data_IF_797635361764
#
_entry.id   IF_797635361764
#
_cell.length_a   1.000
_cell.length_b   1.000
_cell.length_c   1.000
_cell.angle_alpha   90.00
_cell.angle_beta   90.00
_cell.angle_gamma   90.00
#
_symmetry.space_group_name_H-M   'P 1'
#
loop_
_entity.id
_entity.type
_entity.pdbx_description
1 polymer ?
#
# COMPACT_ATOMS: atom_id res chain seq x y z
N UNK A 1 92.62 25.43 -20.66
CA UNK A 1 91.43 26.57 -21.66
C UNK A 1 90.67 25.39 -22.47
N UNK A 2 89.14 25.45 -22.25
CA UNK A 2 88.14 24.94 -23.20
C UNK A 2 87.72 23.69 -22.42
N UNK A 3 86.54 23.67 -21.64
CA UNK A 3 85.41 23.02 -21.91
C UNK A 3 84.77 22.53 -22.98
N UNK A 4 83.98 21.69 -22.84
CA UNK A 4 82.57 21.85 -22.99
C UNK A 4 81.87 20.48 -23.37
N UNK A 5 80.81 19.98 -22.48
CA UNK A 5 79.63 19.74 -22.73
C UNK A 5 79.26 18.11 -22.86
N UNK A 6 79.73 17.03 -22.29
CA UNK A 6 78.25 16.27 -21.97
C UNK A 6 76.89 16.68 -21.31
N UNK A 7 75.95 16.13 -21.78
CA UNK A 7 74.84 15.96 -21.21
C UNK A 7 73.77 15.76 -22.06
N UNK A 8 73.23 14.48 -22.57
CA UNK A 8 72.12 13.99 -23.09
C UNK A 8 71.25 13.19 -22.16
N UNK A 9 70.58 13.58 -20.95
CA UNK A 9 69.69 12.78 -20.02
C UNK A 9 68.46 12.93 -20.95
N UNK A 10 68.17 11.89 -21.51
CA UNK A 10 66.98 11.80 -21.80
C UNK A 10 65.86 11.22 -20.21
N UNK A 11 65.10 12.33 -20.15
CA UNK A 11 64.64 12.11 -18.94
C UNK A 11 63.01 11.38 -19.60
N UNK A 12 63.07 10.17 -19.52
CA UNK A 12 61.60 9.10 -19.47
C UNK A 12 60.76 9.98 -19.16
N UNK A 13 59.68 11.01 -19.34
CA UNK A 13 58.45 11.40 -18.62
C UNK A 13 57.38 10.24 -18.41
N UNK A 14 57.84 9.57 -16.80
CA UNK A 14 56.58 8.39 -16.66
C UNK A 14 55.78 9.24 -16.76
N UNK A 15 54.57 9.13 -17.24
CA UNK A 15 52.91 9.61 -16.86
C UNK A 15 52.64 8.22 -15.97
N UNK A 16 52.87 8.66 -14.25
CA UNK A 16 52.06 7.69 -13.57
C UNK A 16 50.77 8.11 -14.20
N UNK A 17 49.99 7.31 -14.99
CA UNK A 17 48.96 7.20 -14.66
C UNK A 17 48.16 6.40 -13.28
N UNK A 18 48.09 7.79 -13.11
CA UNK A 18 46.96 7.61 -11.79
C UNK A 18 45.62 6.46 -12.47
N UNK A 19 45.84 5.48 -11.50
CA UNK A 19 44.63 4.09 -11.19
C UNK A 19 43.69 4.21 -10.61
N UNK A 20 42.86 4.93 -11.26
CA UNK A 20 41.55 5.64 -10.77
C UNK A 20 40.48 4.25 -10.43
N UNK A 21 40.75 3.24 -11.06
CA UNK A 21 39.95 1.72 -10.92
C UNK A 21 40.76 1.23 -9.71
N UNK A 22 41.54 1.24 -9.11
CA UNK A 22 42.05 0.64 -7.91
C UNK A 22 41.44 1.33 -6.85
N UNK A 23 41.11 2.52 -6.77
CA UNK A 23 40.64 3.84 -5.94
C UNK A 23 38.69 2.94 -5.52
N UNK A 24 38.22 2.95 -6.51
CA UNK A 24 36.98 2.72 -6.56
C UNK A 24 36.40 1.45 -6.21
N UNK A 25 37.26 0.30 -6.27
CA UNK A 25 37.37 -1.25 -5.77
C UNK A 25 37.59 -1.21 -4.15
N UNK A 26 38.94 -0.36 -3.53
CA UNK A 26 38.86 -0.47 -2.10
C UNK A 26 38.06 0.38 -1.63
N UNK A 27 37.17 1.51 -2.13
CA UNK A 27 36.67 2.42 -1.34
C UNK A 27 35.10 0.94 -1.09
N UNK A 28 34.72 0.71 -2.35
CA UNK A 28 33.62 -0.30 -2.20
C UNK A 28 34.00 -1.83 -1.48
N UNK A 29 35.00 -2.31 -1.40
CA UNK A 29 35.15 -3.17 -0.58
C UNK A 29 35.43 -3.06 0.83
N UNK A 30 35.79 -1.54 1.20
CA UNK A 30 35.69 -1.13 2.62
C UNK A 30 34.46 -1.17 3.49
N UNK A 31 33.34 -0.45 2.77
CA UNK A 31 32.25 -0.31 2.65
C UNK A 31 31.23 -1.57 2.97
N UNK A 32 31.45 -2.80 1.94
CA UNK A 32 31.46 -4.22 2.10
C UNK A 32 31.28 -4.86 3.69
N UNK A 33 32.46 -4.95 3.84
CA UNK A 33 33.29 -5.45 5.35
C UNK A 33 32.96 -4.61 6.21
N UNK A 34 32.63 -3.26 6.65
CA UNK A 34 31.81 -2.18 7.63
C UNK A 34 30.30 -2.62 7.43
N UNK A 35 29.52 -2.96 6.15
CA UNK A 35 28.69 -3.73 6.83
C UNK A 35 28.13 -5.04 6.98
N UNK A 36 28.66 -5.98 6.54
CA UNK A 36 28.63 -7.48 7.07
C UNK A 36 29.03 -7.17 8.61
N UNK A 37 30.02 -6.24 8.82
CA UNK A 37 30.21 -6.92 10.46
C UNK A 37 29.32 -6.31 11.50
N UNK A 38 28.51 -5.26 10.96
CA UNK A 38 27.19 -4.30 11.74
C UNK A 38 25.91 -5.74 11.19
N UNK A 39 26.08 -6.30 10.65
CA UNK A 39 24.89 -7.29 10.41
C UNK A 39 24.99 -8.45 10.79
N UNK A 40 26.17 -8.83 11.45
CA UNK A 40 26.16 -9.52 12.61
C UNK A 40 26.19 -9.39 14.31
N UNK A 41 25.55 -7.97 14.33
CA UNK A 41 25.41 -7.29 15.60
C UNK A 41 23.64 -6.76 15.57
N UNK A 42 23.51 -7.08 14.05
CA UNK A 42 21.51 -6.20 13.91
C UNK A 42 20.38 -7.32 14.52
N UNK A 43 21.39 -8.06 14.98
CA UNK A 43 19.97 -9.37 15.15
C UNK A 43 19.78 -9.44 16.27
N UNK A 44 19.79 -8.02 17.28
CA UNK A 44 19.01 -7.75 18.25
C UNK A 44 17.71 -7.34 18.25
N UNK A 45 16.54 -7.85 18.93
CA UNK A 45 15.24 -7.14 18.73
C UNK A 45 14.78 -6.13 18.57
N UNK A 46 15.56 -5.17 19.39
CA UNK A 46 15.02 -3.86 19.33
C UNK A 46 15.83 -2.90 17.82
N UNK A 47 16.56 -3.46 16.76
CA UNK A 47 16.68 -3.47 15.33
C UNK A 47 15.74 -3.53 14.78
N UNK A 48 15.28 -4.61 14.95
CA UNK A 48 13.88 -4.95 14.18
C UNK A 48 12.54 -4.52 14.25
N UNK A 49 12.65 -4.07 16.11
CA UNK A 49 11.15 -3.02 16.14
C UNK A 49 11.59 -1.77 15.51
N UNK A 50 12.59 -1.68 15.65
CA UNK A 50 12.62 0.18 14.73
C UNK A 50 12.76 0.09 13.50
N UNK A 51 12.77 -1.30 12.62
CA UNK A 51 12.86 -1.10 11.64
C UNK A 51 11.41 -1.13 11.25
N UNK A 52 10.42 -1.98 12.00
CA UNK A 52 9.05 -2.45 11.74
C UNK A 52 8.32 -1.20 11.84
N UNK A 53 8.90 -0.01 12.72
CA UNK A 53 8.11 1.60 13.12
C UNK A 53 8.13 1.98 12.20
N UNK A 54 9.70 2.16 11.14
CA UNK A 54 9.85 2.63 10.17
C UNK A 54 9.01 2.53 9.07
N UNK A 55 8.82 1.04 8.79
CA UNK A 55 7.79 0.56 7.52
C UNK A 55 6.27 1.02 8.44
N UNK A 56 5.64 1.01 9.72
CA UNK A 56 4.62 1.37 10.14
C UNK A 56 4.42 3.04 9.83
N UNK A 57 5.82 3.64 9.63
CA UNK A 57 5.64 5.34 9.66
C UNK A 57 5.31 5.47 8.06
N UNK A 58 6.06 4.56 6.84
CA UNK A 58 5.62 5.08 6.12
C UNK A 58 3.95 4.92 5.18
N UNK A 59 3.37 3.34 5.73
CA UNK A 59 2.43 3.06 5.63
C UNK A 59 1.15 3.97 6.03
N UNK A 60 1.71 4.74 7.11
CA UNK A 60 0.50 5.89 7.39
C UNK A 60 0.49 7.18 6.58
N UNK A 61 2.00 7.40 6.26
CA UNK A 61 2.10 7.80 5.07
C UNK A 61 1.38 7.79 3.53
N UNK A 62 1.46 6.35 3.19
CA UNK A 62 1.31 5.48 1.91
C UNK A 62 -0.68 6.29 2.38
N UNK A 63 -1.35 6.01 3.51
CA UNK A 63 -2.43 5.81 3.59
C UNK A 63 -3.20 7.53 3.81
N UNK A 64 -2.28 8.55 4.26
CA UNK A 64 -2.86 9.94 3.99
C UNK A 64 -2.47 10.44 2.44
N UNK A 65 -1.93 10.23 1.65
CA UNK A 65 -1.59 9.73 0.10
C UNK A 65 -2.71 9.71 -0.14
N UNK A 66 -3.03 8.44 -0.04
CA UNK A 66 -4.40 7.95 -0.37
C UNK A 66 -5.92 8.61 -0.10
N UNK A 67 -5.60 9.11 0.81
CA UNK A 67 -6.95 9.59 1.49
C UNK A 67 -6.81 10.93 1.05
N UNK A 68 -5.83 11.94 0.42
CA UNK A 68 -5.22 12.87 -0.05
C UNK A 68 -6.10 12.79 -1.76
N UNK A 69 -5.62 11.51 -2.19
CA UNK A 69 -6.15 11.14 -3.57
C UNK A 69 -7.82 11.42 -3.37
N UNK A 70 -8.41 10.26 -2.61
CA UNK A 70 -9.60 10.39 -2.53
C UNK A 70 -10.57 11.62 -2.12
N UNK A 71 -9.57 12.72 -1.68
CA UNK A 71 -10.51 13.65 -0.95
C UNK A 71 -10.46 14.54 -2.28
N UNK A 72 -9.48 14.92 -3.26
CA UNK A 72 -9.32 15.07 -4.71
C UNK A 72 -10.14 14.53 -5.94
N UNK A 73 -10.14 13.24 -5.79
CA UNK A 73 -10.92 12.79 -6.70
C UNK A 73 -12.51 12.65 -6.46
N UNK A 74 -12.87 13.12 -5.10
CA UNK A 74 -14.42 13.30 -4.74
C UNK A 74 -15.12 14.46 -4.87
N UNK A 75 -14.04 15.24 -4.24
CA UNK A 75 -14.37 16.63 -4.24
C UNK A 75 -14.09 17.80 -5.44
N UNK A 76 -13.61 16.71 -6.43
CA UNK A 76 -13.63 17.29 -7.81
C UNK A 76 -13.66 16.64 -8.94
N UNK A 77 -13.93 17.36 -10.62
CA UNK A 77 -14.79 16.83 -11.42
C UNK A 77 -13.56 16.17 -11.83
N UNK A 78 -12.49 15.64 -11.06
CA UNK A 78 -11.35 14.63 -11.80
C UNK A 78 -12.32 13.43 -12.07
N UNK A 79 -13.28 12.66 -11.17
CA UNK A 79 -14.03 11.74 -11.22
C UNK A 79 -14.73 11.77 -12.49
N UNK A 80 -15.20 12.94 -13.00
CA UNK A 80 -16.03 12.26 -14.46
C UNK A 80 -14.78 11.97 -15.55
N UNK A 81 -13.64 12.23 -15.75
CA UNK A 81 -12.26 11.35 -16.05
C UNK A 81 -12.39 9.77 -16.27
N UNK A 82 -12.49 9.80 -14.72
CA UNK A 82 -12.76 8.03 -14.60
C UNK A 82 -14.20 7.56 -14.78
N UNK A 83 -15.20 7.78 -15.01
CA UNK A 83 -16.82 7.70 -14.64
C UNK A 83 -17.32 8.57 -15.81
N UNK A 84 -17.94 8.24 -16.80
CA UNK A 84 -19.22 8.08 -17.48
C UNK A 84 -20.42 8.41 -16.94
N UNK A 85 -21.11 9.47 -17.00
CA UNK A 85 -22.33 9.61 -16.68
C UNK A 85 -23.38 8.99 -17.75
N UNK A 86 -24.11 7.86 -17.65
CA UNK A 86 -25.02 7.70 -19.02
C UNK A 86 -26.02 7.74 -18.41
N UNK A 87 -27.37 8.73 -19.30
CA UNK A 87 -28.66 8.07 -18.67
C UNK A 87 -29.41 7.50 -19.78
N UNK A 88 -30.20 6.53 -19.36
CA UNK A 88 -31.09 5.50 -19.95
C UNK A 88 -32.43 5.78 -19.80
N UNK A 89 -33.20 6.96 -20.36
CA UNK A 89 -34.58 7.26 -20.19
C UNK A 89 -35.54 5.85 -21.04
N UNK A 90 -36.44 5.24 -20.57
CA UNK A 90 -37.00 4.10 -20.79
C UNK A 90 -38.63 4.44 -21.01
N UNK A 91 -39.77 4.69 -21.87
CA UNK A 91 -40.38 4.97 -22.23
C UNK A 91 -41.88 3.93 -21.52
N UNK A 92 -42.17 3.86 -20.79
CA UNK A 92 -43.09 2.98 -20.41
C UNK A 92 -44.74 3.48 -20.01
N UNK A 93 -45.27 2.86 -20.47
CA UNK A 93 -46.82 2.79 -20.07
C UNK A 93 -47.37 4.10 -20.28
N UNK A 94 -48.66 4.43 -21.27
CA UNK A 94 -49.08 5.54 -21.13
C UNK A 94 -50.36 5.31 -20.21
N UNK A 95 -50.68 6.50 -19.04
CA UNK A 95 -51.47 5.81 -18.42
C UNK A 95 -52.59 7.06 -18.56
N UNK A 96 -53.50 7.07 -19.85
CA UNK A 96 -54.09 7.83 -20.30
C UNK A 96 -53.28 8.43 -21.71
N UNK A 97 -53.61 9.80 -21.57
CA UNK A 97 -53.12 10.66 -22.42
C UNK A 97 -51.30 11.01 -22.43
N UNK A 98 -51.06 11.06 -20.78
CA UNK A 98 -49.15 11.10 -19.94
C UNK A 98 -48.73 10.32 -20.42
N UNK A 99 -47.42 10.03 -21.22
CA UNK A 99 -46.51 9.71 -21.11
C UNK A 99 -45.41 9.59 -20.06
N UNK A 100 -45.04 8.91 -19.29
CA UNK A 100 -43.98 8.94 -18.37
C UNK A 100 -42.93 8.22 -18.55
N UNK A 101 -41.99 9.56 -18.33
CA UNK A 101 -40.35 8.89 -18.98
C UNK A 101 -39.97 8.50 -17.47
N UNK A 102 -39.42 7.45 -17.20
CA UNK A 102 -38.33 6.95 -16.05
C UNK A 102 -37.18 6.77 -16.79
N UNK A 103 -36.51 7.82 -16.33
CA UNK A 103 -34.61 7.84 -16.43
C UNK A 103 -34.42 6.98 -15.40
N UNK A 104 -33.03 6.28 -16.38
CA UNK A 104 -32.36 5.75 -15.02
C UNK A 104 -30.58 5.97 -15.28
N UNK A 105 -30.04 6.80 -13.94
CA UNK A 105 -28.62 6.92 -14.40
C UNK A 105 -27.76 6.04 -14.34
N UNK A 106 -27.05 5.98 -14.83
CA UNK A 106 -26.34 4.34 -14.94
C UNK A 106 -24.14 4.99 -14.85
N UNK A 107 -23.66 4.66 -13.93
CA UNK A 107 -21.69 5.20 -14.04
C UNK A 107 -21.27 3.99 -14.70
N UNK A 108 -20.45 4.03 -16.20
CA UNK A 108 -19.73 3.22 -16.47
C UNK A 108 -18.35 3.59 -16.28
N UNK A 109 -17.25 3.01 -16.11
CA UNK A 109 -15.35 3.15 -15.94
C UNK A 109 -15.40 3.76 -17.39
N UNK A 110 -13.82 4.53 -17.65
CA UNK A 110 -14.22 4.95 -18.83
C UNK A 110 -12.69 4.30 -19.11
N UNK A 111 -12.15 4.54 -20.55
CA UNK A 111 -11.21 3.47 -20.69
C UNK A 111 -9.52 4.59 -20.07
N UNK A 112 -9.93 5.36 -19.33
CA UNK A 112 -8.58 5.93 -18.00
C UNK A 112 -8.75 5.07 -17.20
N UNK A 113 -10.24 4.33 -16.22
CA UNK A 113 -10.07 3.88 -15.48
C UNK A 113 -9.46 2.66 -15.68
N UNK A 114 -9.74 2.05 -16.83
CA UNK A 114 -9.31 0.60 -17.29
C UNK A 114 -7.76 0.56 -17.65
N UNK A 115 -6.82 1.54 -17.76
CA UNK A 115 -5.14 2.02 -17.64
C UNK A 115 -5.34 2.28 -16.80
N UNK A 116 -5.78 2.66 -15.91
CA UNK A 116 -5.39 3.18 -14.38
C UNK A 116 -5.00 1.94 -13.21
N UNK A 117 -6.26 0.91 -14.06
CA UNK A 117 -6.52 -0.82 -13.04
C UNK A 117 -5.34 -1.54 -13.75
N UNK A 118 -4.97 -1.07 -15.01
CA UNK A 118 -3.64 -2.32 -16.05
C UNK A 118 -2.34 -1.69 -15.33
N UNK A 119 -2.33 -0.52 -14.88
CA UNK A 119 -0.41 -0.15 -14.03
C UNK A 119 -0.79 -0.30 -12.80
N UNK A 120 -1.96 -0.21 -12.23
CA UNK A 120 -2.04 -0.94 -10.83
C UNK A 120 -1.77 -2.36 -10.39
N UNK A 121 -2.30 -2.90 -11.22
CA UNK A 121 -2.41 -4.59 -11.55
C UNK A 121 -0.47 -5.19 -12.16
N UNK A 122 -0.40 -4.41 -12.51
CA UNK A 122 1.52 -4.69 -13.10
C UNK A 122 2.22 -3.83 -12.14
N UNK A 123 2.02 -2.60 -11.56
CA UNK A 123 3.00 -2.71 -10.19
C UNK A 123 2.71 -3.81 -9.22
N UNK A 124 1.40 -3.71 -8.90
CA UNK A 124 1.18 -5.36 -7.45
C UNK A 124 1.99 -6.29 -8.11
N UNK A 125 2.15 -7.00 -9.27
CA UNK A 125 2.81 -7.94 -9.79
C UNK A 125 4.37 -7.62 -9.57
N UNK A 126 4.63 -6.68 -9.96
CA UNK A 126 6.18 -6.29 -9.96
C UNK A 126 6.52 -6.08 -8.60
N UNK A 127 5.67 -5.76 -7.60
CA UNK A 127 5.82 -5.58 -6.31
C UNK A 127 5.93 -6.72 -5.45
N UNK A 128 5.49 -8.05 -5.91
CA UNK A 128 5.16 -9.92 -5.14
C UNK A 128 6.53 -10.19 -6.33
N UNK A 129 6.35 -9.93 -7.33
CA UNK A 129 7.11 -11.12 -8.51
C UNK A 129 8.79 -10.75 -8.50
N UNK A 130 8.52 -9.27 -8.40
CA UNK A 130 9.95 -8.68 -8.70
C UNK A 130 11.12 -8.67 -7.74
N UNK A 131 11.58 -9.77 -7.01
CA UNK A 131 12.14 -10.52 -6.20
C UNK A 131 13.51 -9.66 -6.20
N UNK A 132 14.20 -9.62 -6.92
CA UNK A 132 15.69 -9.03 -7.36
C UNK A 132 15.39 -8.22 -8.43
N UNK A 133 15.30 -8.50 -9.86
CA UNK A 133 15.46 -7.58 -10.52
C UNK A 133 14.57 -6.15 -11.26
N UNK A 134 13.43 -6.35 -10.43
CA UNK A 134 12.38 -5.48 -10.89
C UNK A 134 12.84 -4.53 -9.75
N UNK A 135 13.47 -4.80 -8.64
CA UNK A 135 13.97 -3.76 -7.48
C UNK A 135 14.99 -2.88 -8.05
N UNK A 136 15.78 -3.44 -9.03
CA UNK A 136 17.40 -2.77 -9.63
C UNK A 136 17.04 -1.89 -10.81
N UNK A 137 15.88 -1.96 -11.36
CA UNK A 137 15.79 -1.16 -12.63
C UNK A 137 15.19 0.45 -12.59
N UNK A 138 14.00 0.26 -11.56
CA UNK A 138 13.29 1.35 -10.95
C UNK A 138 13.94 1.54 -9.49
N UNK A 139 14.11 3.32 -9.53
CA UNK A 139 14.12 3.87 -8.19
C UNK A 139 13.38 4.02 -7.55
N UNK A 140 13.80 3.16 -6.23
CA UNK A 140 12.14 3.15 -5.14
C UNK A 140 11.05 3.82 -4.88
N UNK A 141 11.40 4.77 -5.03
CA UNK A 141 10.85 6.09 -4.67
C UNK A 141 9.71 6.42 -5.84
N UNK A 142 10.27 6.46 -7.22
CA UNK A 142 9.60 6.80 -8.04
C UNK A 142 8.44 5.71 -8.13
N UNK A 143 9.06 4.16 -7.82
CA UNK A 143 8.31 2.99 -7.91
C UNK A 143 7.16 3.44 -6.85
N UNK A 144 7.18 3.84 -5.83
CA UNK A 144 6.57 4.15 -4.47
C UNK A 144 5.67 5.21 -5.28
N UNK A 145 5.99 6.18 -5.88
CA UNK A 145 5.25 7.30 -5.99
C UNK A 145 4.13 7.06 -7.34
N UNK A 146 4.40 5.69 -8.14
CA UNK A 146 3.43 6.13 -9.67
C UNK A 146 2.54 4.57 -8.98
N UNK A 147 3.24 3.81 -8.04
CA UNK A 147 2.28 3.13 -7.06
C UNK A 147 1.45 3.54 -6.61
N UNK A 148 1.12 4.31 -5.77
CA UNK A 148 0.31 5.38 -4.65
C UNK A 148 -1.09 6.54 -5.53
N UNK A 149 -0.28 6.90 -6.78
CA UNK A 149 -0.91 7.48 -7.72
C UNK A 149 -2.05 6.69 -8.28
N UNK A 150 -1.45 5.38 -9.18
CA UNK A 150 -2.03 4.57 -10.14
C UNK A 150 -3.11 4.17 -9.11
N UNK A 151 -2.79 2.98 -7.73
CA UNK A 151 -3.13 2.51 -7.11
C UNK A 151 -4.24 3.14 -6.28
N UNK A 152 -3.96 4.20 -5.85
CA UNK A 152 -4.79 4.94 -5.13
C UNK A 152 -6.02 6.20 -6.20
N UNK A 153 -6.04 6.26 -6.95
CA UNK A 153 -6.94 6.94 -8.25
C UNK A 153 -7.77 5.56 -8.52
N UNK A 154 -7.20 4.12 -8.58
CA UNK A 154 -7.78 3.10 -9.10
C UNK A 154 -8.59 2.91 -7.80
N UNK A 155 -8.01 2.88 -6.35
CA UNK A 155 -9.46 2.28 -5.44
C UNK A 155 -10.34 3.91 -5.22
N UNK A 156 -9.64 5.08 -5.38
CA UNK A 156 -10.93 5.78 -5.30
C UNK A 156 -12.08 5.67 -6.02
N UNK A 157 -11.71 5.73 -7.39
CA UNK A 157 -12.79 5.32 -8.43
C UNK A 157 -13.92 3.94 -8.16
N UNK A 158 -12.94 2.71 -7.60
CA UNK A 158 -13.55 1.83 -7.05
C UNK A 158 -14.48 2.10 -5.80
N UNK A 159 -14.00 2.73 -5.20
CA UNK A 159 -14.77 3.30 -4.30
C UNK A 159 -15.80 4.00 -4.34
N UNK A 160 -15.87 5.12 -5.34
CA UNK A 160 -17.34 6.14 -5.37
C UNK A 160 -17.87 5.27 -6.24
N UNK A 161 -17.93 4.27 -7.40
CA UNK A 161 -18.72 3.44 -7.83
C UNK A 161 -19.59 2.77 -6.83
N UNK A 162 -18.60 2.23 -5.42
CA UNK A 162 -19.51 1.67 -4.49
C UNK A 162 -20.19 2.52 -3.18
N UNK A 163 -19.65 3.75 -3.22
CA UNK A 163 -20.27 4.96 -2.61
C UNK A 163 -22.09 5.30 -3.36
N UNK A 164 -21.94 5.69 -4.65
CA UNK A 164 -23.17 5.48 -5.27
C UNK A 164 -24.47 4.69 -5.03
N UNK A 165 -24.03 3.63 -4.46
CA UNK A 165 -24.63 2.77 -4.44
C UNK A 165 -24.85 1.87 -2.48
N UNK A 166 -23.96 2.62 -1.81
CA UNK A 166 -23.64 2.03 -0.63
C UNK A 166 -23.96 3.19 0.40
N UNK A 167 -24.64 2.99 1.51
CA UNK A 167 -25.22 4.33 2.53
C UNK A 167 -23.92 5.20 2.50
N UNK A 168 -23.86 6.42 2.65
CA UNK A 168 -22.40 7.40 3.26
C UNK A 168 -22.07 6.19 4.51
N UNK A 169 -23.13 5.99 5.65
CA UNK A 169 -22.36 5.34 6.96
C UNK A 169 -21.56 4.66 6.62
N UNK A 170 -22.08 3.45 5.95
CA UNK A 170 -20.81 2.35 5.89
C UNK A 170 -19.75 2.06 4.96
N UNK A 171 -19.57 3.78 4.51
CA UNK A 171 -18.37 3.97 3.98
C UNK A 171 -17.55 4.36 5.57
N UNK A 172 -18.10 5.32 6.47
CA UNK A 172 -17.27 5.67 7.78
C UNK A 172 -16.81 4.34 8.35
N UNK A 173 -17.99 3.17 8.35
CA UNK A 173 -17.84 1.94 9.09
C UNK A 173 -16.39 1.40 8.50
N UNK A 174 -16.36 1.65 7.44
CA UNK A 174 -15.27 0.22 6.09
C UNK A 174 -13.65 1.39 6.76
N UNK A 175 -13.92 2.74 6.64
CA UNK A 175 -12.83 3.27 7.25
C UNK A 175 -12.12 3.17 8.47
N UNK A 176 -13.04 3.36 8.95
CA UNK A 176 -12.93 3.07 10.47
C UNK A 176 -12.42 1.38 11.50
N UNK A 177 -13.05 0.62 10.53
CA UNK A 177 -12.61 -0.79 10.64
C UNK A 177 -10.89 -1.04 10.13
N UNK A 178 -10.76 -0.51 9.13
CA UNK A 178 -9.02 0.00 8.63
C UNK A 178 -8.32 0.52 9.35
N UNK A 179 -9.01 2.00 9.83
CA UNK A 179 -8.02 2.32 10.63
C UNK A 179 -7.57 1.78 12.20
N UNK A 180 -8.75 1.31 12.36
CA UNK A 180 -8.45 0.48 13.85
C UNK A 180 -7.60 -0.81 13.45
N UNK A 181 -7.67 -1.36 12.53
CA UNK A 181 -7.49 -2.67 12.54
C UNK A 181 -5.80 -2.16 11.95
N UNK A 182 -5.04 -1.12 11.77
CA UNK A 182 -4.07 -0.69 11.17
C UNK A 182 -3.05 -0.24 12.76
N UNK A 183 -4.00 0.76 13.74
CA UNK A 183 -4.00 1.25 15.33
C UNK A 183 -3.82 -0.33 15.96
N UNK A 184 -4.36 -1.33 15.62
CA UNK A 184 -4.32 -2.98 16.52
C UNK A 184 -2.73 -3.34 16.31
N UNK A 185 -2.38 -3.72 14.89
CA UNK A 185 -1.07 -4.12 14.60
C UNK A 185 -0.05 -2.72 14.62
N UNK A 186 -0.12 -1.25 14.59
CA UNK A 186 0.66 -0.40 15.37
C UNK A 186 1.05 -0.83 16.71
N UNK A 187 0.09 -0.90 17.91
CA UNK A 187 0.14 -1.79 19.06
C UNK A 187 0.44 -2.21 19.22
N UNK A 188 0.58 -3.99 19.00
CA UNK A 188 1.33 -4.67 18.85
C UNK A 188 2.69 -4.84 18.31
N UNK A 189 2.84 -4.20 17.36
CA UNK A 189 4.48 -4.13 16.97
C UNK A 189 5.10 -2.95 18.45
N UNK A 190 4.51 -2.34 18.81
CA UNK A 190 4.76 -1.44 19.73
C UNK A 190 5.54 -2.21 21.30
N UNK A 191 4.06 -3.12 21.45
CA UNK A 191 4.69 -3.52 22.76
C UNK A 191 4.97 -4.76 22.73
N UNK A 192 5.41 -5.62 21.59
CA UNK A 192 5.94 -6.32 21.76
C UNK A 192 7.52 -6.22 21.48
N UNK A 193 8.65 -6.83 22.88
CA UNK A 193 9.57 -6.31 22.41
C UNK A 193 10.38 -7.39 22.82
N UNK A 194 10.04 -9.16 22.74
CA UNK A 194 11.13 -10.14 22.26
C UNK A 194 10.50 -10.75 22.07
N UNK A 195 9.33 -11.06 21.45
CA UNK A 195 9.20 -11.92 20.33
C UNK A 195 7.97 -11.93 19.95
N UNK A 196 7.24 -11.58 18.21
CA UNK A 196 6.11 -11.25 17.95
C UNK A 196 5.04 -12.47 17.48
N UNK A 197 4.72 -12.62 19.09
CA UNK A 197 3.74 -14.02 19.78
C UNK A 197 2.38 -13.96 18.26
N UNK A 198 2.08 -14.88 17.40
CA UNK A 198 0.99 -15.11 16.77
C UNK A 198 -0.48 -14.69 18.02
N UNK A 199 -0.47 -15.19 18.98
CA UNK A 199 -1.34 -15.60 19.56
C UNK A 199 -1.57 -13.60 20.11
N UNK A 200 -0.47 -12.92 20.61
CA UNK A 200 -1.13 -11.89 20.66
C UNK A 200 -1.43 -11.03 19.69
N UNK A 201 -1.16 -11.30 18.53
CA UNK A 201 -1.58 -10.14 17.67
C UNK A 201 -3.04 -10.47 17.14
N UNK A 202 -3.57 -11.92 17.46
CA UNK A 202 -4.40 -12.12 16.96
C UNK A 202 -5.61 -12.29 17.97
N UNK A 203 -5.19 -12.02 19.58
CA UNK A 203 -5.97 -11.42 21.23
C UNK A 203 -6.49 -9.89 20.07
N UNK A 204 -5.35 -9.27 20.11
CA UNK A 204 -5.47 -7.54 19.55
C UNK A 204 -6.67 -7.82 18.36
N UNK A 205 -5.97 -8.05 17.43
CA UNK A 205 -7.04 -7.85 15.92
C UNK A 205 -7.96 -8.35 17.10
N UNK A 206 -8.19 -9.51 17.34
CA UNK A 206 -10.10 -9.98 17.59
C UNK A 206 -10.59 -9.12 18.88
N UNK A 207 -10.05 -8.53 19.94
CA UNK A 207 -10.51 -7.46 20.47
C UNK A 207 -11.22 -6.34 19.98
N UNK A 208 -9.80 -6.03 19.02
CA UNK A 208 -10.26 -4.29 18.15
C UNK A 208 -11.41 -4.78 17.27
N UNK A 209 -11.41 -5.52 16.57
CA UNK A 209 -12.33 -5.97 15.27
C UNK A 209 -13.99 -5.95 16.60
N UNK A 210 -13.79 -6.62 17.84
CA UNK A 210 -15.25 -6.65 18.35
C UNK A 210 -15.81 -5.54 19.06
N UNK A 211 -14.86 -4.67 19.34
CA UNK A 211 -14.92 -3.51 19.93
C UNK A 211 -15.74 -2.24 18.87
N UNK A 212 -15.10 -2.64 17.81
CA UNK A 212 -15.91 -2.04 16.67
C UNK A 212 -17.22 -2.66 16.03
N UNK A 213 -17.50 -3.64 16.09
CA UNK A 213 -18.75 -4.51 16.35
C UNK A 213 -20.08 -3.52 17.16
N UNK A 214 -19.04 -3.54 18.55
CA UNK A 214 -20.08 -3.57 19.37
C UNK A 214 -20.71 -1.93 19.39
N UNK A 215 -19.58 -0.89 18.64
CA UNK A 215 -20.12 0.26 18.30
C UNK A 215 -21.04 0.59 17.09
N UNK A 216 -21.23 -0.32 16.66
CA UNK A 216 -21.64 -0.27 15.03
C UNK A 216 -23.07 -0.74 15.83
N UNK A 217 -22.77 -2.14 16.38
CA UNK A 217 -24.21 -2.46 16.79
C UNK A 217 -25.19 -1.43 17.63
N UNK A 218 -24.26 -0.59 18.42
CA UNK A 218 -25.42 0.66 19.39
C UNK A 218 -25.71 1.81 18.62
N UNK A 219 -25.01 2.00 17.55
CA UNK A 219 -25.37 3.31 16.88
C UNK A 219 -26.56 2.76 15.92
N UNK A 220 -26.51 1.16 15.08
CA UNK A 220 -27.49 0.92 14.50
C UNK A 220 -27.71 -0.40 14.58
N UNK A 221 -28.93 -0.96 15.40
CA UNK A 221 -29.12 -2.21 15.26
C UNK A 221 -29.75 -2.90 14.52
N UNK A 222 -30.93 -2.72 13.54
CA UNK A 222 -31.11 -2.74 12.58
C UNK A 222 -30.22 -3.88 11.55
N UNK A 223 -29.00 -3.41 11.56
CA UNK A 223 -27.82 -3.91 10.46
C UNK A 223 -27.05 -5.01 11.16
N UNK A 224 -27.06 -5.09 12.58
CA UNK A 224 -26.20 -5.90 13.48
C UNK A 224 -25.51 -7.90 13.43
N UNK A 225 -26.41 -7.82 12.22
CA UNK A 225 -25.86 -9.02 11.52
C UNK A 225 -24.69 -9.04 10.37
N UNK A 226 -25.12 -7.63 10.13
CA UNK A 226 -24.13 -6.87 9.17
C UNK A 226 -22.73 -6.84 9.70
N UNK A 227 -23.04 -6.11 10.32
CA UNK A 227 -21.66 -5.73 11.50
C UNK A 227 -20.91 -6.92 12.15
N UNK A 228 -21.76 -8.26 12.29
CA UNK A 228 -20.68 -9.02 12.86
C UNK A 228 -20.51 -9.78 11.63
N UNK A 229 -20.54 -10.23 10.65
CA UNK A 229 -20.02 -10.66 9.44
C UNK A 229 -18.90 -9.38 9.38
N UNK A 230 -19.27 -8.49 9.00
CA UNK A 230 -17.78 -7.59 8.65
C UNK A 230 -16.92 -7.70 9.97
N UNK A 231 -16.76 -7.51 10.88
CA UNK A 231 -16.43 -8.38 12.16
C UNK A 231 -15.40 -9.41 11.90
N UNK A 232 -16.22 -10.28 11.68
CA UNK A 232 -15.61 -11.55 11.10
C UNK A 232 -14.79 -11.86 9.92
N UNK A 233 -15.00 -10.95 9.03
CA UNK A 233 -14.01 -10.65 7.57
C UNK A 233 -12.81 -10.18 7.93
N UNK A 234 -12.91 -9.12 9.08
CA UNK A 234 -12.04 -8.31 9.46
C UNK A 234 -10.96 -9.16 10.28
N UNK A 235 -11.80 -9.68 11.24
CA UNK A 235 -10.76 -10.79 11.96
C UNK A 235 -10.08 -11.98 11.10
N UNK A 236 -10.70 -12.33 9.83
CA UNK A 236 -9.81 -13.51 9.39
C UNK A 236 -8.76 -12.53 8.52
N UNK A 237 -8.68 -11.02 8.12
CA UNK A 237 -8.00 -10.60 7.18
C UNK A 237 -7.12 -9.67 8.41
N UNK A 238 -6.78 -9.19 9.56
CA UNK A 238 -6.45 -9.09 10.77
C UNK A 238 -5.33 -10.16 11.33
N UNK A 239 -6.00 -11.13 11.03
CA UNK A 239 -4.68 -12.59 11.51
C UNK A 239 -4.00 -13.01 10.07
N UNK A 240 -4.38 -12.87 9.03
CA UNK A 240 -3.30 -12.90 7.75
C UNK A 240 -2.72 -11.83 7.70
N UNK A 241 -3.06 -10.57 7.78
CA UNK A 241 -1.85 -9.60 8.34
C UNK A 241 -0.93 -9.59 9.59
N UNK A 242 -1.17 -10.32 10.42
CA UNK A 242 -0.51 -10.78 11.63
C UNK A 242 0.73 -11.83 11.43
N UNK A 243 -0.36 -12.65 10.18
CA UNK A 243 0.73 -13.67 9.61
C UNK A 243 1.70 -13.66 8.66
N UNK A 244 1.27 -12.23 7.61
CA UNK A 244 2.27 -12.08 6.68
C UNK A 244 3.69 -11.06 7.97
N UNK A 245 3.17 -10.06 8.46
CA UNK A 245 4.17 -9.28 9.48
C UNK A 245 5.07 -9.93 9.86
N UNK A 246 4.53 -11.20 10.20
CA UNK A 246 5.42 -12.51 11.06
C UNK A 246 6.70 -13.30 10.25
N UNK A 247 5.72 -13.73 9.12
CA UNK A 247 6.70 -14.36 8.23
C UNK A 247 8.03 -13.16 7.26
N UNK A 248 7.45 -12.31 7.10
CA UNK A 248 8.46 -11.04 6.75
C UNK A 248 9.62 -10.49 7.96
N UNK A 249 9.23 -10.50 9.30
CA UNK A 249 10.18 -10.29 10.45
C UNK A 249 10.61 -11.99 10.44
N UNK A 250 10.56 -12.90 10.28
CA UNK A 250 11.36 -14.27 9.98
C UNK A 250 11.96 -14.31 9.36
N UNK A 251 11.84 -13.24 7.65
CA UNK A 251 12.98 -14.11 6.95
C UNK A 251 14.30 -13.37 6.96
N UNK A 252 15.12 -13.95 7.58
CA UNK A 252 16.44 -13.94 7.08
C UNK A 252 17.40 -13.17 6.38
N UNK A 253 16.79 -13.03 5.13
CA UNK A 253 16.85 -12.31 4.38
C UNK A 253 16.93 -10.94 4.03
N UNK A 254 15.91 -10.35 4.98
CA UNK A 254 15.76 -8.55 5.17
C UNK A 254 17.17 -7.69 5.28
N UNK A 255 17.98 -7.49 4.34
CA UNK A 255 19.05 -6.83 4.82
C UNK A 255 18.29 -5.19 4.96
N UNK A 256 18.59 -4.28 6.49
CA UNK A 256 18.34 -3.49 6.72
C UNK A 256 18.45 -2.36 5.70
N UNK A 257 18.50 -2.28 4.15
CA UNK A 257 18.67 -1.27 3.70
C UNK A 257 17.05 -0.57 3.84
N UNK A 258 17.30 1.21 3.34
CA UNK A 258 16.14 1.76 3.26
C UNK A 258 15.34 1.40 2.07
N UNK A 259 15.08 1.03 0.78
CA UNK A 259 14.84 0.33 0.14
C UNK A 259 13.46 -0.70 0.62
N UNK A 260 14.04 -1.46 1.34
CA UNK A 260 13.30 -2.60 1.78
C UNK A 260 12.07 -2.14 2.67
N UNK A 261 12.52 -0.97 3.11
CA UNK A 261 10.97 -1.08 4.19
C UNK A 261 10.07 -0.21 3.53
N UNK A 262 10.35 0.84 2.65
CA UNK A 262 8.98 1.23 1.21
C UNK A 262 8.74 0.20 0.86
N UNK A 263 9.57 -1.11 -0.22
CA UNK A 263 9.12 -2.20 -0.43
C UNK A 263 7.88 -2.96 0.62
N UNK A 264 8.59 -3.20 1.96
CA UNK A 264 7.73 -4.07 3.01
C UNK A 264 6.23 -2.62 2.88
N UNK A 265 6.50 -1.73 3.38
CA UNK A 265 5.27 -0.68 3.25
C UNK A 265 4.06 -0.75 2.24
N UNK A 266 4.72 -0.55 0.97
CA UNK A 266 3.82 -0.55 0.16
C UNK A 266 2.92 -2.32 -0.05
N UNK A 267 3.77 -3.01 0.14
CA UNK A 267 3.20 -4.74 0.15
C UNK A 267 2.10 -4.67 1.19
N UNK A 268 2.25 -4.54 2.40
CA UNK A 268 1.02 -4.66 3.58
C UNK A 268 0.14 -3.35 3.01
N UNK A 269 0.69 -2.19 2.44
CA UNK A 269 -0.55 -1.40 2.03
C UNK A 269 -1.45 -2.31 1.26
N UNK A 270 -0.59 -2.66 0.19
CA UNK A 270 -1.53 -3.48 -0.52
C UNK A 270 -2.75 -4.31 0.01
N UNK A 271 -1.97 -5.58 0.85
CA UNK A 271 -2.92 -6.46 1.55
C UNK A 271 -4.01 -5.86 2.76
N UNK A 272 -3.84 -4.69 2.82
CA UNK A 272 -4.56 -3.78 3.87
C UNK A 272 -5.81 -3.25 2.92
N UNK A 273 -5.75 -3.18 1.80
CA UNK A 273 -6.60 -2.51 0.89
C UNK A 273 -7.57 -3.50 0.16
N UNK A 274 -7.36 -4.89 0.50
CA UNK A 274 -7.97 -6.03 0.07
C UNK A 274 -9.00 -6.11 0.65
N UNK A 275 -8.99 -6.10 1.51
CA UNK A 275 -10.38 -6.26 2.83
C UNK A 275 -11.16 -5.20 2.98
N UNK A 276 -11.14 -4.10 2.41
CA UNK A 276 -11.66 -2.47 2.27
C UNK A 276 -12.67 -3.02 0.87
N UNK A 277 -12.19 -3.38 -0.47
CA UNK A 277 -12.77 -3.88 -1.18
C UNK A 277 -13.87 -4.88 -1.06
N UNK A 278 -13.22 -5.97 -0.44
CA UNK A 278 -14.63 -7.26 -0.19
C UNK A 278 -15.60 -6.74 0.92
N UNK A 279 -15.28 -6.15 1.86
CA UNK A 279 -16.06 -5.25 2.69
C UNK A 279 -16.98 -4.52 1.88
N UNK A 280 -16.51 -3.75 1.38
CA UNK A 280 -17.72 -2.76 0.58
C UNK A 280 -18.45 -4.11 -0.56
N UNK A 281 -17.95 -4.89 -1.08
CA UNK A 281 -18.91 -5.87 -2.01
C UNK A 281 -20.01 -6.31 -1.12
N UNK A 282 -19.48 -7.18 0.59
CA UNK A 282 -20.88 -7.25 0.88
C UNK A 282 -21.27 -6.80 1.12
N UNK A 283 -21.17 -5.28 1.70
CA UNK A 283 -21.96 -4.13 1.69
C UNK A 283 -22.79 -4.15 0.75
N UNK A 284 -22.30 -4.18 -0.32
CA UNK A 284 -23.18 -3.76 -1.88
C UNK A 284 -24.28 -5.16 -2.48
N UNK A 285 -23.59 -6.17 -1.86
CA UNK A 285 -24.39 -7.34 -2.12
C UNK A 285 -25.40 -7.56 -1.58
N UNK A 286 -25.66 -6.86 0.20
CA UNK A 286 -26.65 -7.21 1.52
C UNK A 286 -27.45 -5.63 0.37
N UNK A 287 -27.19 -4.72 0.35
CA UNK A 287 -28.35 -3.52 0.11
C UNK A 287 -28.64 -3.85 -0.84
N UNK A 288 -28.52 -4.39 -2.24
CA UNK A 288 -29.58 -4.79 -3.16
C UNK A 288 -30.56 -5.64 -2.89
N UNK A 289 -30.11 -6.54 -2.36
CA UNK A 289 -31.33 -7.74 -1.87
C UNK A 289 -32.53 -7.04 -0.98
N UNK A 290 -31.84 -6.45 0.17
CA UNK A 290 -33.25 -5.54 1.21
C UNK A 290 -34.15 -4.65 0.38
N UNK A 291 -33.47 -4.04 -1.04
CA UNK A 291 -34.43 -3.12 -1.79
C UNK A 291 -35.77 -3.44 -2.59
N UNK A 292 -35.78 -4.71 -3.28
CA UNK A 292 -36.64 -5.81 -3.64
C UNK A 292 -37.80 -6.49 -2.78
#
# INVERSE_FOLDING_TARGET
MNNTFTNNVNQSTQQQYLDLQSFETQGQQIQKNIYFEQQDKLDGVSVRINFLKKVLAVLLIEFFITFVIFLIGEFTYLLDVFLEYIIICTYYDKYGDETYEHCYYYFAPTWVFYLFLSASMTLQFTLYFGRQSGRQVMHPYLFFFFYQIFFGFTFTVIWTIMNLNINIMAMFVTWGTVALIIFGLMCYVIFEEKDLSFQVGAIMVFVISLFVFIIFVIIDSSDALQFLLYAFISIIYGLYLVLELRLMLNQNSLKLQIDEYLVLSMLLYALMLQPVVRICEFIYNTCITCSS
#
